data_IF_530276742009
#
_entry.id   IF_530276742009
#
_cell.length_a   1.000
_cell.length_b   1.000
_cell.length_c   1.000
_cell.angle_alpha   90.00
_cell.angle_beta   90.00
_cell.angle_gamma   90.00
#
_symmetry.space_group_name_H-M   'P 1'
#
loop_
_entity.id
_entity.type
_entity.pdbx_description
1 polymer ?
#
# COMPACT_ATOMS: atom_id res chain seq x y z
N UNK A 1 -6.28 -6.23 2.23
CA UNK A 1 -6.76 -7.26 1.38
C UNK A 1 -7.63 -8.50 0.96
N UNK A 2 -7.56 -9.19 2.69
CA UNK A 2 -8.45 -10.26 2.78
C UNK A 2 -8.93 -10.09 2.49
N UNK A 3 -9.40 -10.96 1.19
CA UNK A 3 -10.76 -11.57 0.78
C UNK A 3 -11.34 -11.26 -0.46
N UNK A 4 -9.97 -10.44 -1.11
CA UNK A 4 -9.66 -9.39 -2.51
C UNK A 4 -8.75 -9.99 -3.23
N UNK A 5 -7.65 -10.87 -2.56
CA UNK A 5 -6.57 -11.43 -3.00
C UNK A 5 -6.24 -12.52 -2.42
N UNK A 6 -5.74 -13.83 -3.31
CA UNK A 6 -5.15 -14.91 -3.02
C UNK A 6 -3.95 -15.15 -2.36
N UNK A 7 -3.29 -13.39 -2.60
CA UNK A 7 -1.60 -13.84 -2.44
C UNK A 7 -0.53 -12.69 -1.56
N UNK A 8 -1.58 -11.94 -1.44
CA UNK A 8 -1.12 -10.74 0.17
C UNK A 8 -2.69 -10.39 0.94
N UNK A 9 -2.38 -10.40 2.27
CA UNK A 9 -3.32 -10.20 3.16
C UNK A 9 -3.32 -8.55 3.30
N UNK A 10 -1.91 -8.23 3.25
CA UNK A 10 -1.62 -6.53 3.41
C UNK A 10 -1.07 -5.50 2.85
N UNK A 11 -1.18 -4.66 1.83
CA UNK A 11 -0.70 -3.46 1.13
C UNK A 11 -0.16 -2.26 2.47
N UNK A 12 0.82 -1.94 2.40
CA UNK A 12 1.33 -0.79 2.76
C UNK A 12 1.60 -0.08 1.74
N UNK A 13 1.82 1.11 2.19
CA UNK A 13 1.61 2.77 0.76
C UNK A 13 2.58 3.64 1.91
N UNK A 14 3.84 3.89 1.43
CA UNK A 14 4.49 4.90 2.00
C UNK A 14 4.76 5.85 1.03
N UNK A 15 5.30 7.35 1.42
CA UNK A 15 5.77 8.11 0.09
C UNK A 15 7.03 8.60 0.68
N UNK A 16 8.42 8.83 0.06
CA UNK A 16 9.37 9.42 -0.06
C UNK A 16 9.25 11.02 0.01
N UNK A 17 10.41 11.78 -0.33
CA UNK A 17 10.60 12.68 -0.46
C UNK A 17 11.39 13.14 -2.14
N UNK A 18 12.46 12.35 -1.97
CA UNK A 18 13.38 12.25 -3.25
C UNK A 18 13.78 10.50 -3.58
N UNK A 19 14.51 10.07 -4.39
CA UNK A 19 14.75 9.28 -5.07
C UNK A 19 15.54 8.27 -3.92
N UNK A 20 16.63 9.33 -3.48
CA UNK A 20 17.25 8.90 -2.31
C UNK A 20 16.55 8.30 -0.90
N UNK A 21 15.71 9.11 -1.02
CA UNK A 21 14.96 9.04 0.56
C UNK A 21 13.33 7.70 0.70
N UNK A 22 13.30 7.54 -1.00
CA UNK A 22 12.32 6.17 -1.10
C UNK A 22 13.52 5.02 -0.87
N UNK A 23 14.45 5.07 -1.05
CA UNK A 23 15.63 4.18 -1.65
C UNK A 23 16.29 3.49 -0.13
N UNK A 24 16.51 5.20 0.86
CA UNK A 24 16.85 4.51 2.32
C UNK A 24 15.44 3.88 2.76
N UNK A 25 13.86 4.32 2.47
CA UNK A 25 12.87 3.51 3.20
C UNK A 25 13.03 2.13 3.16
N UNK A 26 13.35 1.83 1.70
CA UNK A 26 13.23 0.39 1.36
C UNK A 26 14.40 -0.58 1.96
N UNK A 27 15.54 0.17 1.64
CA UNK A 27 16.80 -0.41 2.90
C UNK A 27 16.45 -0.83 4.22
N UNK A 28 15.47 0.27 4.75
CA UNK A 28 15.40 -0.09 6.13
C UNK A 28 13.96 -1.00 6.46
N UNK A 29 13.31 -1.00 5.36
CA UNK A 29 12.04 -2.27 5.29
C UNK A 29 12.63 -3.63 5.74
N UNK A 30 13.43 -3.86 4.37
CA UNK A 30 14.17 -5.27 4.24
C UNK A 30 15.22 -5.15 5.14
N UNK A 31 16.16 -4.55 5.75
CA UNK A 31 17.16 -4.65 7.24
C UNK A 31 16.03 -5.18 8.53
N UNK A 32 14.86 -4.02 9.01
CA UNK A 32 14.16 -4.54 9.55
C UNK A 32 13.02 -5.86 10.03
N UNK A 33 12.60 -6.13 8.25
CA UNK A 33 12.10 -7.61 8.52
C UNK A 33 13.04 -8.67 8.58
N UNK A 34 14.54 -8.50 7.83
CA UNK A 34 15.75 -9.95 8.14
C UNK A 34 15.57 -10.03 9.60
N UNK A 35 15.83 -8.41 10.13
CA UNK A 35 16.33 -8.66 11.96
C UNK A 35 14.97 -9.30 13.06
N UNK A 36 13.65 -9.45 11.90
CA UNK A 36 12.73 -9.70 13.21
C UNK A 36 12.25 -11.37 12.26
N UNK A 37 12.96 -11.85 11.33
CA UNK A 37 13.29 -13.24 10.87
C UNK A 37 12.25 -13.07 9.82
N UNK A 38 12.19 -11.82 9.29
CA UNK A 38 11.35 -12.30 7.62
C UNK A 38 12.06 -11.93 7.09
N UNK A 39 12.11 -12.84 5.84
CA UNK A 39 12.91 -12.95 4.42
C UNK A 39 12.41 -12.20 3.53
N UNK A 40 12.34 -10.99 2.59
CA UNK A 40 11.73 -10.65 1.57
C UNK A 40 12.02 -11.58 0.53
N UNK A 41 10.69 -11.83 -0.37
CA UNK A 41 10.72 -12.59 -1.80
C UNK A 41 11.41 -12.07 -2.59
N UNK A 42 11.43 -10.83 -3.04
CA UNK A 42 11.81 -10.13 -3.87
C UNK A 42 11.92 -8.35 -3.30
N UNK A 43 12.60 -7.74 -4.15
CA UNK A 43 12.44 -6.45 -4.01
C UNK A 43 12.93 -5.77 -5.25
N UNK A 44 12.26 -4.55 -5.85
CA UNK A 44 11.98 -4.17 -7.33
C UNK A 44 12.03 -2.80 -7.16
N UNK A 45 12.29 -2.26 -8.90
CA UNK A 45 12.56 -0.68 -8.62
C UNK A 45 13.74 0.05 -7.54
N UNK A 46 14.39 -0.79 -7.17
CA UNK A 46 15.34 -0.12 -6.08
C UNK A 46 16.83 0.34 -7.08
N UNK A 47 17.02 0.25 -8.05
CA UNK A 47 17.80 0.96 -8.58
C UNK A 47 17.12 2.78 -9.10
N UNK A 48 16.39 2.81 -9.74
CA UNK A 48 15.50 4.04 -10.33
C UNK A 48 15.28 4.56 -8.93
N UNK A 49 14.68 3.95 -7.91
CA UNK A 49 13.65 4.34 -6.63
C UNK A 49 12.75 5.80 -6.65
N UNK A 50 12.21 5.67 -7.47
CA UNK A 50 11.13 6.40 -8.02
C UNK A 50 9.61 5.66 -7.10
N UNK A 51 9.52 4.18 -7.72
CA UNK A 51 8.50 3.20 -6.79
C UNK A 51 9.69 2.30 -6.56
N UNK A 52 9.46 1.43 -5.40
CA UNK A 52 10.35 0.01 -5.15
C UNK A 52 9.46 -0.58 -4.23
N UNK A 53 9.12 -1.75 -4.58
CA UNK A 53 7.94 -2.82 -4.11
C UNK A 53 9.02 -3.67 -3.15
N UNK A 54 8.60 -4.11 -2.18
CA UNK A 54 9.05 -5.02 -1.37
C UNK A 54 8.45 -6.36 -1.07
N UNK A 55 8.32 -7.67 -1.19
CA UNK A 55 7.67 -8.37 -1.20
C UNK A 55 7.96 -9.27 -0.02
N UNK A 56 7.18 -9.31 0.63
CA UNK A 56 7.65 -10.01 2.62
C UNK A 56 6.12 -11.40 2.52
N UNK A 57 5.76 -11.51 1.77
CA UNK A 57 4.50 -12.93 1.17
C UNK A 57 3.33 -11.74 1.44
N UNK A 58 3.17 -12.05 3.03
CA UNK A 58 1.41 -11.71 3.47
C UNK A 58 1.23 -9.81 3.51
N UNK A 59 2.54 -9.42 3.09
CA UNK A 59 2.52 -7.71 3.26
C UNK A 59 3.30 -7.25 2.21
N UNK A 60 2.85 -6.78 1.07
CA UNK A 60 3.40 -5.62 0.23
C UNK A 60 3.78 -4.06 0.71
N UNK A 61 4.88 -4.33 0.58
CA UNK A 61 5.20 -2.50 0.52
C UNK A 61 5.03 -1.86 -0.09
N UNK A 62 4.94 -0.51 -0.85
CA UNK A 62 4.95 0.09 -2.03
C UNK A 62 5.66 1.28 -1.38
N UNK A 63 6.96 1.73 -1.81
CA UNK A 63 7.78 3.04 -1.44
C UNK A 63 7.68 3.82 -3.04
N UNK A 64 6.83 4.79 -2.89
CA UNK A 64 6.99 6.19 -3.85
C UNK A 64 7.07 7.63 -3.94
N UNK A 65 7.95 7.85 -4.70
CA UNK A 65 7.49 9.67 -4.59
C UNK A 65 6.35 9.75 -4.59
N UNK A 66 6.44 10.79 -4.10
CA UNK A 66 4.70 11.30 -3.83
C UNK A 66 4.08 11.99 -5.02
N UNK A 67 4.53 12.40 -6.27
CA UNK A 67 4.03 12.47 -7.30
C UNK A 67 3.62 10.83 -8.02
N UNK A 68 4.34 10.17 -8.04
CA UNK A 68 4.15 8.90 -8.35
C UNK A 68 3.25 8.41 -7.46
N UNK A 69 3.01 8.76 -6.66
CA UNK A 69 1.71 7.72 -5.39
C UNK A 69 0.54 8.62 -6.27
N UNK A 70 0.59 10.03 -6.12
CA UNK A 70 -0.48 10.51 -6.57
C UNK A 70 -1.11 10.23 -7.84
N UNK A 71 -0.01 10.22 -9.39
CA UNK A 71 -0.69 9.65 -10.37
C UNK A 71 -1.26 8.08 -10.57
N UNK A 72 -0.64 7.42 -9.78
CA UNK A 72 -1.16 6.24 -9.48
C UNK A 72 -2.49 5.64 -8.72
N UNK A 73 -1.93 6.54 -7.33
CA UNK A 73 -3.59 6.80 -6.91
C UNK A 73 -4.00 5.22 -6.23
N UNK A 74 -2.92 4.10 -5.87
CA UNK A 74 -3.02 2.91 -5.86
C UNK A 74 -4.39 1.94 -4.34
N UNK A 75 -3.79 3.03 -3.33
CA UNK A 75 -4.77 2.96 -2.48
C UNK A 75 -6.27 3.32 -2.52
N UNK A 76 -6.76 4.11 -3.84
CA UNK A 76 -7.90 4.15 -4.39
C UNK A 76 -9.07 2.71 -4.74
N UNK A 77 -7.95 2.26 -5.48
CA UNK A 77 -8.15 0.88 -6.25
C UNK A 77 -8.36 -0.48 -5.30
N UNK A 78 -7.55 -0.14 -3.61
CA UNK A 78 -8.03 -1.23 -2.65
C UNK A 78 -9.08 -0.78 -1.82
N UNK A 79 -9.03 0.17 -1.81
CA UNK A 79 -10.12 0.52 -0.74
C UNK A 79 -11.78 0.22 -1.26
N UNK A 80 -11.74 -0.06 -2.57
CA UNK A 80 -13.07 -0.02 -3.19
C UNK A 80 -13.44 -1.39 -2.07
N UNK A 81 -14.37 -1.15 -1.44
CA UNK A 81 -14.73 -2.45 -0.52
C UNK A 81 -14.66 -2.27 1.22
N UNK A 82 -14.03 -1.19 1.61
CA UNK A 82 -13.25 -1.44 2.86
C UNK A 82 -14.05 -0.16 3.18
N UNK A 83 -14.93 0.57 2.95
CA UNK A 83 -15.78 1.09 3.19
C UNK A 83 -17.39 0.85 3.56
N UNK A 84 -17.58 0.82 5.10
CA UNK A 84 -18.69 0.64 5.16
C UNK A 84 -20.20 1.34 4.82
N UNK A 85 -20.65 -0.01 4.49
CA UNK A 85 -22.33 0.37 3.50
C UNK A 85 -22.55 2.23 3.82
N UNK A 86 -22.49 3.12 2.72
CA UNK A 86 -23.48 4.60 2.88
C UNK A 86 -24.76 3.95 3.42
N UNK A 87 -25.39 4.64 4.56
CA UNK A 87 -26.32 4.28 5.72
C UNK A 87 -27.45 5.08 4.68
N UNK A 88 -28.14 4.32 4.19
CA UNK A 88 -29.17 5.26 3.43
C UNK A 88 -29.88 5.52 4.15
N UNK A 89 -29.72 6.90 4.50
CA UNK A 89 -30.69 7.65 5.42
C UNK A 89 -31.99 7.37 4.31
N UNK A 90 -32.83 6.72 4.82
CA UNK A 90 -34.29 6.44 3.86
C UNK A 90 -34.67 8.09 4.65
N UNK A 91 -34.99 8.85 4.21
CA UNK A 91 -35.83 9.73 4.52
C UNK A 91 -37.35 8.79 4.73
N UNK A 92 -38.18 8.91 5.40
CA UNK A 92 -38.94 8.36 5.37
C UNK A 92 -40.08 9.88 4.54
N UNK A 93 -41.25 8.85 3.26
CA UNK A 93 -42.34 9.90 3.50
C UNK A 93 -43.10 10.54 4.52
N UNK A 94 -42.78 12.00 4.57
CA UNK A 94 -44.03 12.86 5.61
C UNK A 94 -44.96 13.19 5.23
N UNK A 95 -45.86 12.12 5.19
CA UNK A 95 -46.93 12.35 5.17
C UNK A 95 -47.96 12.70 6.54
N UNK A 96 -48.46 14.48 6.63
CA UNK A 96 -49.38 14.56 7.32
C UNK A 96 -50.42 16.05 6.69
#
# INVERSE_FOLDING_TARGET
>A
MRGKSSVTDFMVVASGTSTRHVKSIADEVVKHAKQLGYMPLGVEGEREAEWVLVDLADVVVHIMLRGVREFYALERLWTVGDQPPESDTDEAPQDA
#
